data_IF_798396134035
#
_entry.id   IF_798396134035
#
_cell.length_a   1.000
_cell.length_b   1.000
_cell.length_c   1.000
_cell.angle_alpha   90.00
_cell.angle_beta   90.00
_cell.angle_gamma   90.00
#
_symmetry.space_group_name_H-M   'P 1'
#
loop_
_entity.id
_entity.type
_entity.pdbx_description
1 polymer ?
#
# COMPACT_ATOMS: atom_id res chain seq x y z
N UNK A 1 9.81 11.30 14.31
CA UNK A 1 9.65 11.03 12.60
C UNK A 1 8.21 10.39 12.45
N UNK A 2 7.43 10.90 11.38
CA UNK A 2 6.18 10.56 11.23
C UNK A 2 6.28 10.26 9.55
N UNK A 3 6.53 9.12 9.06
CA UNK A 3 6.56 8.52 7.89
C UNK A 3 5.08 7.46 7.77
N UNK A 4 4.27 7.93 6.83
CA UNK A 4 3.41 7.16 6.57
C UNK A 4 4.01 6.27 5.22
N UNK A 5 4.43 5.04 5.47
CA UNK A 5 4.64 3.82 4.47
C UNK A 5 3.76 2.95 3.38
N UNK A 6 2.19 3.88 3.30
CA UNK A 6 1.65 3.15 2.47
C UNK A 6 0.48 4.31 1.79
N UNK A 7 0.83 5.00 1.29
CA UNK A 7 -0.19 5.76 0.48
C UNK A 7 -0.24 5.79 -0.76
N UNK A 8 -1.58 5.52 -1.42
CA UNK A 8 -1.70 5.80 -2.95
C UNK A 8 -2.31 7.69 -3.62
N UNK A 9 -2.01 7.43 -4.78
CA UNK A 9 -2.54 8.70 -5.18
C UNK A 9 -3.14 7.93 -6.95
N UNK A 10 -4.38 7.87 -7.46
CA UNK A 10 -5.28 7.61 -8.20
C UNK A 10 -5.85 8.76 -8.46
N UNK A 11 -6.31 8.30 -10.21
CA UNK A 11 -7.15 8.87 -10.71
C UNK A 11 -8.05 8.14 -11.62
N UNK A 12 -9.35 7.96 -12.04
CA UNK A 12 -10.52 7.29 -12.55
C UNK A 12 -9.29 6.30 -13.67
N UNK A 13 -8.46 7.07 -14.43
CA UNK A 13 -7.33 6.48 -15.64
C UNK A 13 -6.64 5.33 -15.03
N UNK A 14 -6.35 5.75 -13.82
CA UNK A 14 -5.33 4.50 -13.14
C UNK A 14 -5.86 3.24 -12.26
N UNK A 15 -7.07 3.16 -12.29
CA UNK A 15 -7.81 2.32 -11.48
C UNK A 15 -8.80 1.36 -12.52
N UNK A 16 -8.64 -0.29 -12.73
CA UNK A 16 -9.54 -1.14 -13.39
C UNK A 16 -11.21 -0.79 -12.90
N UNK A 17 -11.63 -0.15 -14.19
CA UNK A 17 -13.54 0.31 -14.61
C UNK A 17 -14.17 -1.24 -13.77
N UNK A 18 -13.56 -2.19 -13.76
CA UNK A 18 -14.51 -3.60 -13.24
C UNK A 18 -13.97 -3.16 -11.25
N UNK A 19 -12.99 -2.81 -10.69
CA UNK A 19 -12.94 -3.04 -9.56
C UNK A 19 -13.82 -1.89 -9.26
N UNK A 20 -13.92 -0.44 -9.46
CA UNK A 20 -14.24 0.72 -9.25
C UNK A 20 -16.16 0.17 -9.55
N UNK A 21 -16.55 -0.63 -10.35
CA UNK A 21 -17.68 -1.08 -10.55
C UNK A 21 -18.41 -1.95 -9.34
N UNK A 22 -17.68 -2.93 -8.93
CA UNK A 22 -17.74 -3.87 -8.05
C UNK A 22 -17.67 -3.16 -6.34
N UNK A 23 -17.00 -1.79 -6.50
CA UNK A 23 -16.80 -1.20 -5.03
C UNK A 23 -18.21 -0.88 -4.95
N UNK A 24 -18.89 0.15 -6.50
CA UNK A 24 -19.86 1.00 -6.13
C UNK A 24 -21.34 -0.29 -6.18
N UNK A 25 -21.24 -1.41 -6.77
CA UNK A 25 -22.45 -2.56 -6.51
C UNK A 25 -23.58 -2.05 -5.46
N UNK A 26 -22.77 -2.57 -4.31
CA UNK A 26 -23.65 -2.44 -3.11
C UNK A 26 -23.98 -0.89 -3.04
N UNK A 27 -23.37 -0.31 -3.06
CA UNK A 27 -23.91 1.26 -2.62
C UNK A 27 -25.11 1.55 -4.12
N UNK A 28 -25.09 1.08 -5.05
CA UNK A 28 -26.15 0.98 -5.64
C UNK A 28 -27.20 0.56 -5.87
N UNK A 29 -27.16 -0.59 -5.50
CA UNK A 29 -28.25 -1.53 -4.80
C UNK A 29 -28.50 -1.03 -3.77
N UNK A 30 -28.24 -0.54 -2.76
CA UNK A 30 -29.22 -0.18 -1.49
C UNK A 30 -29.65 1.09 -1.49
N UNK A 31 -29.47 2.19 -3.01
CA UNK A 31 -29.89 3.55 -3.44
C UNK A 31 -31.07 2.82 -4.37
N UNK A 32 -30.89 1.74 -5.41
CA UNK A 32 -32.27 1.15 -6.27
C UNK A 32 -33.11 0.73 -5.18
N UNK A 33 -32.88 -0.20 -3.61
CA UNK A 33 -33.75 -0.51 -2.60
C UNK A 33 -34.31 0.77 -1.78
N UNK A 34 -33.55 1.41 -1.18
CA UNK A 34 -33.72 2.22 0.16
C UNK A 34 -34.00 3.90 -0.84
N UNK A 35 -33.30 3.70 -1.39
CA UNK A 35 -33.57 6.05 -1.85
C UNK A 35 -34.07 6.42 -1.99
N UNK A 36 -35.67 5.80 -1.78
CA UNK A 36 -36.59 6.51 -1.94
C UNK A 36 -36.78 6.94 -0.42
N UNK A 37 -36.29 6.65 0.48
CA UNK A 37 -36.68 6.22 1.94
C UNK A 37 -35.39 7.96 2.43
N UNK A 38 -34.47 7.79 1.32
CA UNK A 38 -33.48 8.70 1.64
C UNK A 38 -32.98 9.41 0.86
N UNK A 39 -32.41 10.77 1.14
CA UNK A 39 -31.88 12.12 -0.46
C UNK A 39 -30.66 11.51 -0.46
N UNK A 40 -30.12 10.63 -1.09
CA UNK A 40 -28.67 10.32 -1.17
C UNK A 40 -28.09 11.87 -2.02
N UNK A 41 -28.65 11.88 -2.81
CA UNK A 41 -27.78 13.38 -3.09
C UNK A 41 -27.05 12.80 -4.84
N UNK A 42 -27.57 11.55 -5.05
CA UNK A 42 -26.23 11.02 -6.51
C UNK A 42 -27.89 11.67 -7.71
N UNK A 43 -27.43 12.48 -7.92
CA UNK A 43 -28.20 13.32 -9.34
C UNK A 43 -26.61 13.13 -10.19
N UNK A 44 -27.10 12.38 -11.01
CA UNK A 44 -26.20 12.29 -12.40
C UNK A 44 -24.88 11.00 -12.50
N UNK A 45 -23.75 10.91 -12.97
CA UNK A 45 -22.73 9.91 -13.41
C UNK A 45 -22.52 9.38 -12.13
N UNK A 46 -22.51 8.01 -12.14
CA UNK A 46 -21.81 7.11 -10.49
C UNK A 46 -20.58 7.61 -10.13
N UNK A 47 -21.04 8.08 -8.65
CA UNK A 47 -19.87 8.90 -8.19
C UNK A 47 -18.71 7.82 -8.48
N UNK A 48 -17.55 8.47 -8.64
CA UNK A 48 -16.10 7.43 -8.56
C UNK A 48 -15.92 7.56 -7.05
N UNK A 49 -15.27 6.53 -6.12
CA UNK A 49 -15.21 6.65 -4.72
C UNK A 49 -14.22 7.59 -4.67
N UNK A 50 -14.04 9.02 -4.13
CA UNK A 50 -12.96 9.97 -4.10
C UNK A 50 -12.16 9.69 -3.88
N UNK A 51 -11.15 8.80 -4.55
CA UNK A 51 -9.87 8.33 -4.47
C UNK A 51 -8.98 9.38 -5.53
N UNK A 52 -9.50 9.85 -6.17
CA UNK A 52 -8.74 11.07 -7.15
C UNK A 52 -8.62 12.58 -6.48
N UNK A 53 -7.91 12.56 -5.19
CA UNK A 53 -8.11 13.79 -4.24
C UNK A 53 -6.80 14.68 -5.26
N UNK A 54 -7.22 16.28 -4.92
CA UNK A 54 -6.50 17.13 -5.19
C UNK A 54 -5.01 16.79 -4.37
N UNK A 55 -4.49 17.30 -5.38
CA UNK A 55 -3.03 17.68 -4.22
C UNK A 55 -2.49 18.04 -3.03
N UNK A 56 -3.09 18.57 -2.74
CA UNK A 56 -3.45 19.51 -1.57
C UNK A 56 -3.72 19.14 -0.88
N UNK A 57 -4.93 17.79 -0.60
CA UNK A 57 -5.23 17.06 0.02
C UNK A 57 -3.88 16.04 0.81
N UNK A 58 -3.66 15.18 0.12
CA UNK A 58 -2.19 14.75 1.41
C UNK A 58 -1.38 15.40 1.82
N UNK A 59 -0.68 16.90 0.90
CA UNK A 59 -0.06 17.20 1.74
C UNK A 59 -0.87 18.65 3.12
N UNK A 60 -2.04 18.59 2.75
CA UNK A 60 -2.31 19.39 4.42
C UNK A 60 -2.49 18.21 5.26
N UNK A 61 -2.69 16.84 4.84
CA UNK A 61 -2.80 15.56 5.99
C UNK A 61 -1.26 15.66 6.41
N UNK A 62 -0.57 15.76 5.93
CA UNK A 62 1.02 15.90 6.59
C UNK A 62 0.94 17.23 7.42
N UNK A 63 0.90 18.03 6.79
CA UNK A 63 0.90 19.45 7.73
C UNK A 63 -0.19 19.35 9.01
N UNK A 64 -1.00 18.53 8.95
CA UNK A 64 -2.28 18.82 10.06
C UNK A 64 -1.63 17.56 11.08
N UNK A 65 -0.78 16.94 11.01
CA UNK A 65 -0.49 15.37 11.47
C UNK A 65 1.24 15.80 12.01
N UNK A 66 1.77 17.09 11.18
CA UNK A 66 3.62 17.00 11.35
C UNK A 66 4.28 15.64 11.17
N UNK A 67 3.43 15.57 9.53
CA UNK A 67 4.28 14.04 9.29
C UNK A 67 5.57 14.79 7.99
N UNK A 68 6.70 13.86 8.39
CA UNK A 68 7.84 14.07 7.98
C UNK A 68 7.93 13.37 6.52
N UNK A 69 6.85 13.01 5.98
CA UNK A 69 6.44 12.37 4.74
C UNK A 69 5.97 11.00 4.09
N UNK A 70 5.26 10.96 3.06
CA UNK A 70 4.87 9.68 2.59
C UNK A 70 5.08 8.95 1.53
N UNK A 71 5.05 7.78 1.36
CA UNK A 71 5.52 6.90 0.46
C UNK A 71 4.51 6.22 -0.32
N UNK A 72 4.47 7.04 -1.45
CA UNK A 72 3.21 7.16 -2.63
C UNK A 72 3.51 5.75 -3.16
N UNK A 73 2.69 4.79 -3.79
CA UNK A 73 2.89 3.44 -3.69
C UNK A 73 2.28 3.53 -5.34
N UNK A 74 2.52 3.16 -6.33
CA UNK A 74 2.39 2.84 -7.68
C UNK A 74 1.85 1.64 -7.91
N UNK A 75 0.42 1.42 -8.93
CA UNK A 75 0.10 0.18 -9.07
C UNK A 75 -0.03 0.00 -10.47
N UNK A 76 0.69 -0.97 -11.07
CA UNK A 76 0.46 -1.21 -12.87
C UNK A 76 -0.89 -2.06 -12.82
N UNK A 77 -1.71 -1.53 -13.42
CA UNK A 77 -3.30 -2.29 -13.78
C UNK A 77 -3.47 -2.30 -15.06
N UNK A 78 -2.87 -1.91 -16.17
CA UNK A 78 -2.64 -1.46 -17.51
C UNK A 78 -3.38 -3.33 -18.27
N UNK A 79 -2.69 -4.23 -17.35
CA UNK A 79 -2.75 -5.47 -18.39
C UNK A 79 -4.21 -5.87 -17.57
N UNK A 80 -4.91 -5.66 -16.53
CA UNK A 80 -6.08 -6.05 -15.93
C UNK A 80 -7.01 -5.71 -16.55
N UNK A 81 -7.13 -4.70 -17.42
CA UNK A 81 -8.45 -3.68 -18.32
C UNK A 81 -9.00 -2.75 -17.45
N UNK A 82 -8.65 -1.60 -17.48
CA UNK A 82 -9.02 -0.66 -17.45
C UNK A 82 -8.22 0.79 -17.18
N UNK A 83 -7.08 1.06 -16.90
CA UNK A 83 -6.05 1.30 -17.30
C UNK A 83 -6.31 2.60 -18.70
N UNK A 84 -6.87 3.85 -18.36
CA UNK A 84 -6.94 4.68 -19.58
C UNK A 84 -5.35 5.16 -19.53
N UNK A 85 -4.52 4.74 -18.82
CA UNK A 85 -3.00 5.81 -19.13
C UNK A 85 -2.02 4.09 -19.36
N UNK A 86 -1.25 4.35 -20.12
CA UNK A 86 0.06 3.20 -20.32
C UNK A 86 0.71 3.48 -18.80
N UNK A 87 1.58 1.94 -18.73
CA UNK A 87 2.32 2.59 -17.49
C UNK A 87 3.48 3.52 -17.41
N UNK A 88 3.94 3.72 -18.59
CA UNK A 88 4.66 5.24 -18.77
C UNK A 88 4.35 6.63 -18.66
N UNK A 89 3.14 6.78 -19.03
CA UNK A 89 2.03 7.77 -18.59
C UNK A 89 1.41 8.20 -17.19
N UNK A 90 0.94 6.60 -16.58
CA UNK A 90 1.15 6.53 -15.24
C UNK A 90 2.19 7.19 -14.38
N UNK A 91 3.03 7.11 -14.94
CA UNK A 91 4.49 6.91 -13.99
C UNK A 91 5.23 8.65 -13.96
N UNK A 92 5.05 8.75 -15.29
CA UNK A 92 5.16 10.19 -15.58
C UNK A 92 4.03 11.08 -14.77
N UNK A 93 3.15 11.27 -14.90
CA UNK A 93 1.89 11.39 -13.66
C UNK A 93 2.36 11.64 -12.57
N UNK A 94 2.64 10.31 -12.01
CA UNK A 94 2.69 10.17 -10.15
C UNK A 94 3.69 10.82 -9.83
N UNK A 95 4.80 11.03 -11.14
CA UNK A 95 6.37 11.34 -10.35
C UNK A 95 6.13 13.08 -10.20
N UNK A 96 5.49 13.27 -11.38
CA UNK A 96 5.21 15.05 -11.62
C UNK A 96 4.11 15.45 -10.50
N UNK A 97 3.64 14.59 -9.98
CA UNK A 97 2.20 15.03 -8.88
C UNK A 97 3.28 15.22 -7.79
N UNK A 98 4.00 13.81 -7.35
CA UNK A 98 4.72 14.06 -6.09
C UNK A 98 5.76 14.99 -6.22
N UNK A 99 6.12 15.54 -6.99
CA UNK A 99 7.55 16.57 -6.94
C UNK A 99 7.02 17.95 -6.39
N UNK A 100 5.98 18.21 -6.19
CA UNK A 100 5.49 19.53 -5.77
C UNK A 100 6.19 19.81 -4.15
N UNK A 101 6.37 18.64 -3.26
CA UNK A 101 6.67 18.49 -2.49
C UNK A 101 7.37 17.35 -1.73
N UNK A 102 8.16 18.05 -1.44
CA UNK A 102 10.10 16.75 -0.95
C UNK A 102 9.87 15.62 -0.03
N UNK A 103 8.52 15.70 0.68
CA UNK A 103 8.29 14.69 1.73
C UNK A 103 7.38 13.40 0.82
N UNK A 104 6.86 13.83 -0.49
CA UNK A 104 6.80 12.69 -1.19
C UNK A 104 7.76 11.79 -1.64
N UNK A 105 7.57 10.36 -1.69
CA UNK A 105 8.80 9.64 -1.69
C UNK A 105 7.89 8.27 -2.68
N UNK A 106 8.11 8.59 -4.36
CA UNK A 106 7.07 7.71 -4.99
C UNK A 106 7.86 6.30 -5.27
N UNK A 107 7.18 5.57 -5.24
CA UNK A 107 7.79 3.98 -5.53
C UNK A 107 7.07 3.95 -7.04
N UNK A 108 8.04 2.77 -7.78
CA UNK A 108 7.10 3.02 -9.38
C UNK A 108 6.23 1.54 -8.71
N UNK A 109 5.55 1.37 -10.08
CA UNK A 109 4.57 -0.07 -9.85
C UNK A 109 5.09 -0.62 -10.86
N UNK A 110 5.12 -2.14 -11.28
CA UNK A 110 5.38 -2.39 -12.82
C UNK A 110 4.95 -4.08 -12.81
N UNK A 111 3.72 -4.00 -13.40
CA UNK A 111 3.42 -5.70 -13.71
C UNK A 111 4.31 -7.03 -14.22
N UNK A 112 4.45 -8.19 -13.25
CA UNK A 112 5.64 -8.73 -13.83
C UNK A 112 5.03 -9.76 -14.69
N UNK A 113 4.08 -9.84 -15.53
CA UNK A 113 3.15 -10.31 -16.44
C UNK A 113 3.16 -9.44 -17.55
N UNK A 114 4.04 -8.11 -17.73
CA UNK A 114 5.13 -7.81 -18.87
C UNK A 114 5.67 -8.69 -19.39
N UNK A 115 6.22 -9.03 -20.99
CA UNK A 115 7.33 -10.03 -21.10
C UNK A 115 8.26 -9.03 -21.30
N UNK A 116 8.68 -7.51 -20.83
CA UNK A 116 9.68 -6.77 -20.56
C UNK A 116 9.68 -6.13 -19.73
N UNK A 117 9.17 -6.90 -18.26
CA UNK A 117 9.29 -6.25 -16.95
C UNK A 117 10.72 -5.54 -16.49
N UNK A 118 11.32 -6.25 -16.25
CA UNK A 118 12.91 -5.68 -15.90
C UNK A 118 13.38 -5.01 -16.49
N UNK A 119 13.55 -4.61 -17.70
CA UNK A 119 13.59 -3.35 -18.77
C UNK A 119 12.92 -2.36 -18.71
N UNK A 120 11.83 -2.41 -18.30
CA UNK A 120 10.71 -1.37 -17.65
C UNK A 120 11.28 -0.86 -16.31
N UNK A 121 11.55 -1.58 -15.32
CA UNK A 121 12.38 -1.10 -13.73
C UNK A 121 13.38 -0.63 -14.36
N UNK A 122 14.46 -1.18 -15.33
CA UNK A 122 15.80 -0.54 -15.25
C UNK A 122 15.20 1.31 -15.96
N UNK A 123 14.00 1.19 -17.20
CA UNK A 123 14.43 2.62 -17.91
C UNK A 123 13.81 3.62 -16.36
N UNK A 124 12.63 2.31 -15.71
CA UNK A 124 11.72 3.93 -14.82
C UNK A 124 12.74 4.20 -13.48
N UNK A 125 13.88 3.57 -13.23
CA UNK A 125 14.24 3.52 -12.22
C UNK A 125 15.71 4.66 -12.80
N UNK A 126 16.12 4.89 -13.54
CA UNK A 126 17.27 5.29 -14.41
C UNK A 126 16.52 6.58 -14.79
N UNK A 127 15.24 6.87 -15.15
CA UNK A 127 14.48 7.80 -15.52
C UNK A 127 13.93 9.22 -13.75
N UNK A 128 13.79 7.96 -12.85
CA UNK A 128 12.73 8.64 -11.77
C UNK A 128 13.88 8.35 -10.26
N UNK A 129 15.10 7.78 -10.53
CA UNK A 129 15.44 6.95 -9.18
C UNK A 129 14.48 7.01 -7.92
N UNK A 130 14.03 6.06 -8.25
CA UNK A 130 12.64 5.68 -6.85
C UNK A 130 13.29 5.06 -5.90
N UNK A 131 12.88 5.34 -4.86
CA UNK A 131 13.50 4.44 -3.10
C UNK A 131 12.99 3.08 -3.51
N UNK A 132 11.99 2.48 -4.00
CA UNK A 132 11.55 1.40 -3.94
C UNK A 132 10.18 0.88 -4.90
N UNK A 133 9.78 -0.01 -4.83
CA UNK A 133 8.86 -0.77 -5.96
C UNK A 133 7.56 -1.49 -5.48
N UNK A 134 6.52 -1.22 -5.74
CA UNK A 134 4.99 -1.31 -5.37
C UNK A 134 4.92 -3.16 -6.51
N UNK A 135 4.43 -4.27 -5.62
CA UNK A 135 4.34 -5.55 -6.26
C UNK A 135 2.77 -5.65 -5.59
N UNK A 136 1.53 -6.00 -6.76
CA UNK A 136 0.53 -6.49 -6.48
C UNK A 136 0.26 -7.62 -7.07
N UNK A 137 0.19 -8.92 -6.36
CA UNK A 137 0.17 -10.03 -7.12
C UNK A 137 -0.84 -10.24 -7.57
N UNK A 138 -2.49 -9.53 -6.39
CA UNK A 138 -3.84 -9.87 -7.12
C UNK A 138 -4.16 -9.43 -8.76
N UNK A 139 -3.09 -9.29 -9.26
CA UNK A 139 -3.05 -8.88 -11.03
C UNK A 139 -3.09 -9.85 -11.41
N UNK A 140 -2.74 -11.19 -10.97
CA UNK A 140 -2.65 -12.71 -11.40
C UNK A 140 -1.14 -13.06 -12.11
N UNK A 141 -0.13 -13.29 -10.45
CA UNK A 141 0.78 -13.96 -10.43
C UNK A 141 1.39 -14.52 -8.96
N UNK A 142 2.07 -15.77 -8.63
CA UNK A 142 2.86 -15.90 -7.62
C UNK A 142 4.00 -15.25 -7.40
N UNK A 143 4.65 -14.45 -6.29
CA UNK A 143 5.89 -14.04 -6.37
C UNK A 143 6.95 -14.94 -6.46
N UNK A 144 6.56 -16.52 -6.05
CA UNK A 144 7.80 -17.45 -5.93
C UNK A 144 7.44 -18.23 -7.90
N UNK A 145 6.85 -18.09 -8.31
CA UNK A 145 6.87 -18.44 -9.58
C UNK A 145 8.39 -18.51 -10.45
N UNK A 146 8.90 -19.57 -11.20
CA UNK A 146 10.75 -19.45 -11.37
C UNK A 146 10.63 -18.05 -12.56
N UNK A 147 9.24 -17.94 -13.27
CA UNK A 147 9.45 -17.24 -14.32
C UNK A 147 9.80 -15.64 -13.94
N UNK A 148 9.74 -15.36 -12.27
CA UNK A 148 9.90 -14.06 -11.25
C UNK A 148 11.73 -14.08 -11.53
N UNK A 149 12.49 -15.11 -11.62
CA UNK A 149 13.93 -14.75 -11.21
C UNK A 149 14.31 -13.55 -11.88
N UNK A 150 14.06 -13.34 -12.83
CA UNK A 150 14.52 -12.16 -13.29
C UNK A 150 14.00 -10.81 -13.00
N UNK A 151 12.76 -11.05 -12.73
CA UNK A 151 12.02 -9.82 -12.03
C UNK A 151 12.76 -9.30 -10.87
N UNK A 152 13.18 -10.37 -9.94
CA UNK A 152 13.94 -10.25 -8.71
C UNK A 152 15.05 -9.68 -8.03
N UNK A 153 15.80 -10.84 -9.27
CA UNK A 153 16.98 -10.73 -9.60
C UNK A 153 17.46 -8.88 -9.85
N UNK A 154 16.56 -8.07 -10.81
CA UNK A 154 16.34 -7.00 -11.37
C UNK A 154 16.23 -5.98 -9.93
N UNK A 155 15.12 -6.04 -9.50
CA UNK A 155 14.78 -5.68 -8.55
C UNK A 155 16.05 -5.44 -7.00
N UNK A 156 16.54 -6.73 -6.62
CA UNK A 156 17.55 -6.58 -5.88
C UNK A 156 19.25 -6.04 -5.98
N UNK A 157 19.27 -6.26 -7.82
CA UNK A 157 20.32 -5.82 -8.34
C UNK A 157 20.55 -3.97 -8.20
N UNK A 158 19.13 -3.23 -8.04
CA UNK A 158 18.82 -1.93 -8.47
C UNK A 158 18.62 -1.15 -6.35
N UNK A 159 18.88 -2.63 -5.65
CA UNK A 159 18.20 -2.34 -4.08
C UNK A 159 16.89 -1.37 -4.00
N UNK A 160 16.30 -2.16 -4.67
CA UNK A 160 15.16 -1.37 -4.94
C UNK A 160 14.16 -2.24 -3.22
N UNK A 161 13.46 -1.05 -2.41
CA UNK A 161 12.22 -1.56 -1.19
C UNK A 161 11.77 -1.73 -1.94
N UNK A 162 11.26 -3.31 -1.43
CA UNK A 162 9.63 -4.30 -2.22
C UNK A 162 8.42 -3.54 -0.99
N UNK A 163 7.14 -3.23 -1.52
CA UNK A 163 6.30 -3.28 -0.75
C UNK A 163 5.07 -4.07 -1.81
N UNK A 164 5.13 -5.43 -1.04
CA UNK A 164 4.10 -6.47 -1.59
C UNK A 164 3.00 -6.10 -0.80
N UNK A 165 1.49 -6.18 -1.97
CA UNK A 165 0.25 -6.14 -1.13
C UNK A 165 -0.14 -7.42 -0.70
N UNK A 166 -0.39 -7.78 0.53
CA UNK A 166 -1.24 -8.95 0.94
C UNK A 166 -2.90 -8.66 1.27
N UNK A 167 -3.87 -10.05 1.46
CA UNK A 167 -5.23 -10.02 1.83
C UNK A 167 -5.70 -9.76 0.91
N UNK A 168 -6.89 -9.23 0.95
CA UNK A 168 -8.24 -8.92 0.07
C UNK A 168 -8.13 -8.10 -0.92
N UNK A 169 -8.54 -8.69 -1.94
CA UNK A 169 -8.99 -7.97 -3.42
C UNK A 169 -9.98 -7.93 -4.05
N UNK A 170 -10.34 -7.03 -4.93
CA UNK A 170 -11.75 -6.43 -5.50
C UNK A 170 -11.29 -7.44 -6.74
N UNK A 171 -12.58 -7.81 -7.63
CA UNK A 171 -12.86 -8.42 -8.78
C UNK A 171 -12.39 -6.64 -9.83
N UNK A 172 -11.37 -7.57 -11.02
CA UNK A 172 -10.63 -8.52 -11.61
C UNK A 172 -9.78 -8.92 -10.86
N UNK A 173 -9.50 -8.48 -9.95
CA UNK A 173 -8.33 -9.23 -8.83
C UNK A 173 -8.14 -10.25 -8.18
N UNK A 174 -7.22 -10.75 -7.94
CA UNK A 174 -7.59 -12.35 -7.37
C UNK A 174 -6.61 -12.67 -5.92
N UNK A 175 -7.48 -12.49 -4.91
CA UNK A 175 -6.65 -12.41 -3.94
C UNK A 175 -5.93 -13.73 -2.91
N UNK A 176 -5.95 -14.97 -4.24
CA UNK A 176 -5.26 -15.92 -3.91
C UNK A 176 -3.43 -15.83 -4.45
N UNK A 177 -3.13 -14.92 -5.02
CA UNK A 177 -2.18 -14.51 -5.20
C UNK A 177 -1.20 -13.62 -4.21
N UNK A 178 -2.27 -13.49 -2.96
CA UNK A 178 -1.47 -12.35 -2.00
C UNK A 178 -1.57 -13.10 -0.54
N UNK A 179 -0.91 -14.53 -0.45
CA UNK A 179 -0.53 -14.85 0.41
C UNK A 179 0.88 -14.77 1.08
N UNK A 180 0.99 -13.95 1.78
CA UNK A 180 2.57 -13.60 2.89
C UNK A 180 3.42 -14.39 2.23
N UNK A 181 3.21 -16.35 2.57
CA UNK A 181 4.15 -17.30 2.48
C UNK A 181 4.65 -17.38 0.55
N UNK A 182 3.86 -16.39 -0.17
CA UNK A 182 4.26 -17.00 -1.42
C UNK A 182 5.59 -15.95 -1.36
N UNK A 183 6.34 -15.02 -0.44
CA UNK A 183 7.08 -14.36 -0.28
C UNK A 183 8.44 -14.95 0.25
N UNK A 184 8.12 -16.10 0.75
CA UNK A 184 9.52 -16.56 1.63
C UNK A 184 10.07 -17.12 0.77
N UNK A 185 10.11 -17.82 -0.68
CA UNK A 185 11.32 -17.92 -1.38
C UNK A 185 12.11 -17.02 -1.88
N UNK A 186 11.53 -15.77 -2.09
CA UNK A 186 12.25 -14.39 -2.10
C UNK A 186 12.79 -14.18 -1.51
N UNK A 187 12.10 -13.72 -0.14
CA UNK A 187 13.13 -13.22 1.24
C UNK A 187 14.17 -14.31 1.58
N UNK A 188 14.26 -15.47 1.47
CA UNK A 188 15.51 -16.31 1.45
C UNK A 188 16.46 -16.24 0.33
N UNK A 189 15.93 -16.15 -0.26
CA UNK A 189 16.83 -16.06 -1.76
C UNK A 189 17.77 -15.13 -1.88
N UNK A 190 17.17 -13.81 -1.30
CA UNK A 190 17.86 -12.20 -1.36
C UNK A 190 17.62 -11.82 -0.20
N UNK A 191 18.78 -11.93 1.00
CA UNK A 191 17.85 -11.72 2.29
C UNK A 191 18.82 -10.14 2.59
N UNK A 192 19.67 -9.56 1.49
CA UNK A 192 19.52 -8.09 1.42
C UNK A 192 18.72 -7.04 1.40
N UNK A 193 17.53 -7.66 0.37
CA UNK A 193 16.62 -7.54 -0.45
C UNK A 193 15.04 -6.85 0.98
N UNK A 194 15.02 -5.83 1.15
CA UNK A 194 13.77 -5.34 2.20
C UNK A 194 12.61 -5.76 1.19
N UNK A 195 11.49 -6.33 1.83
CA UNK A 195 10.45 -6.69 1.59
C UNK A 195 8.80 -6.10 3.00
N UNK A 196 8.15 -5.28 2.37
CA UNK A 196 7.30 -4.57 3.52
C UNK A 196 5.88 -5.63 3.12
N UNK A 197 5.23 -6.61 3.54
CA UNK A 197 4.39 -7.33 3.99
C UNK A 197 3.00 -6.34 4.20
N UNK A 198 2.45 -5.62 2.87
CA UNK A 198 1.44 -4.82 3.46
C UNK A 198 0.36 -5.54 4.05
N UNK A 199 -0.24 -4.22 5.40
CA UNK A 199 -1.94 -4.59 6.38
C UNK A 199 -1.63 -5.69 7.41
N UNK A 200 -0.57 -6.25 7.65
CA UNK A 200 -0.65 -6.40 8.52
C UNK A 200 -0.77 -8.03 8.15
N UNK A 201 -0.40 -8.38 6.73
CA UNK A 201 -0.85 -9.72 5.76
C UNK A 201 -2.34 -10.10 5.70
N UNK A 202 -3.36 -8.74 5.85
CA UNK A 202 -4.34 -8.84 5.97
C UNK A 202 -5.55 -10.09 6.57
N UNK A 203 -5.91 -10.56 5.76
CA UNK A 203 -6.75 -11.92 6.37
C UNK A 203 -5.87 -13.20 6.42
N UNK A 204 -4.75 -12.81 6.53
CA UNK A 204 -3.48 -13.91 6.18
C UNK A 204 -2.53 -13.32 7.43
N UNK A 205 -2.88 -13.09 8.15
CA UNK A 205 -2.11 -12.38 9.61
C UNK A 205 -1.76 -13.48 10.43
N UNK A 206 -2.29 -14.30 10.35
CA UNK A 206 -1.25 -15.57 11.41
C UNK A 206 0.02 -16.09 10.79
N UNK A 207 -0.80 -16.10 9.43
CA UNK A 207 0.44 -16.91 8.00
C UNK A 207 1.93 -15.36 8.11
N UNK A 208 1.45 -14.43 8.50
CA UNK A 208 2.83 -13.50 8.12
C UNK A 208 3.81 -13.84 9.49
N UNK A 209 3.47 -14.12 10.49
CA UNK A 209 4.22 -14.20 11.56
C UNK A 209 5.42 -15.54 11.58
N UNK A 210 5.12 -16.15 11.36
CA UNK A 210 6.13 -17.44 10.76
C UNK A 210 7.00 -17.05 9.48
N UNK A 211 6.73 -16.45 8.82
CA UNK A 211 7.22 -15.58 7.52
C UNK A 211 8.37 -15.03 7.79
N UNK A 212 7.96 -13.49 9.08
CA UNK A 212 9.03 -12.95 9.72
C UNK A 212 9.56 -13.11 11.01
N UNK A 213 9.63 -14.86 11.72
CA UNK A 213 10.45 -15.26 12.15
C UNK A 213 11.57 -16.01 11.61
N UNK A 214 11.18 -16.44 10.21
CA UNK A 214 11.86 -17.18 9.45
C UNK A 214 12.80 -15.94 8.64
N UNK A 215 12.74 -14.81 8.43
CA UNK A 215 13.30 -14.02 7.47
C UNK A 215 13.17 -12.51 8.22
N UNK A 216 14.60 -12.20 7.83
CA UNK A 216 14.80 -10.65 9.37
C UNK A 216 14.96 -9.53 8.19
N UNK A 217 14.75 -9.84 6.70
CA UNK A 217 14.13 -8.83 5.85
C UNK A 217 13.18 -8.09 5.62
N UNK A 218 12.11 -9.05 5.99
CA UNK A 218 10.60 -9.22 6.17
C UNK A 218 10.22 -8.17 6.96
N UNK A 219 9.31 -7.02 6.48
CA UNK A 219 8.87 -6.11 7.31
C UNK A 219 7.18 -6.27 7.15
N UNK A 220 6.56 -5.36 7.78
CA UNK A 220 5.02 -5.10 7.53
C UNK A 220 5.07 -3.78 8.04
N UNK A 221 3.18 -3.40 7.40
CA UNK A 221 2.46 -1.99 7.75
C UNK A 221 1.69 -2.21 8.26
N UNK A 222 0.55 -1.06 8.95
CA UNK A 222 -0.49 -1.42 9.62
C UNK A 222 -1.25 -0.65 8.78
N UNK A 223 -1.02 -0.32 7.24
CA UNK A 223 -2.26 0.24 6.37
C UNK A 223 -3.21 -0.53 6.23
N UNK A 224 -4.82 -0.03 5.52
CA UNK A 224 -5.93 -0.26 6.10
C UNK A 224 -6.74 -0.63 7.16
N UNK A 225 -5.58 -0.77 8.31
CA UNK A 225 -6.50 -1.36 9.61
C UNK A 225 -7.14 0.27 10.33
N UNK A 226 -7.16 0.92 9.24
CA UNK A 226 -7.73 2.42 9.47
C UNK A 226 -9.08 2.15 9.08
N UNK A 227 -9.81 1.82 7.99
CA UNK A 227 -10.89 1.54 7.94
C UNK A 227 -11.67 0.50 8.43
N UNK A 228 -11.12 -0.25 9.50
CA UNK A 228 -11.88 -1.64 10.24
C UNK A 228 -12.21 -0.76 11.93
N UNK A 229 -11.26 0.16 12.02
CA UNK A 229 -11.33 0.51 13.12
C UNK A 229 -12.91 1.28 14.22
N UNK A 230 -13.53 1.79 13.30
CA UNK A 230 -14.59 2.23 13.81
C UNK A 230 -15.42 0.67 14.87
N UNK A 231 -15.36 -0.12 13.91
CA UNK A 231 -16.24 -1.47 14.20
C UNK A 231 -15.57 -2.34 15.05
N UNK A 232 -13.91 -2.17 14.36
CA UNK A 232 -13.20 -3.38 15.30
C UNK A 232 -12.08 -3.45 15.92
N UNK A 233 -12.02 -1.80 16.85
CA UNK A 233 -11.25 -1.39 17.63
C UNK A 233 -10.39 -2.52 18.18
N UNK A 234 -10.85 -3.19 19.37
CA UNK A 234 -10.34 -3.81 20.05
C UNK A 234 -9.59 -4.64 19.08
N UNK A 235 -9.91 -5.39 17.97
CA UNK A 235 -9.17 -6.72 17.45
C UNK A 235 -7.89 -5.63 16.58
N UNK A 236 -8.33 -4.91 16.07
CA UNK A 236 -7.36 -4.04 15.46
C UNK A 236 -6.30 -3.65 16.54
N UNK A 237 -6.39 -3.31 17.73
CA UNK A 237 -5.54 -2.94 18.37
C UNK A 237 -4.72 -4.11 18.90
N UNK A 238 -5.28 -5.19 19.47
CA UNK A 238 -4.84 -6.17 19.54
C UNK A 238 -3.72 -7.02 18.71
N UNK A 239 -4.25 -7.16 17.68
CA UNK A 239 -3.48 -7.14 15.89
C UNK A 239 -2.00 -7.07 16.37
N UNK A 240 -1.92 -5.20 16.23
CA UNK A 240 -1.21 -4.13 16.39
C UNK A 240 0.05 -4.44 17.49
N UNK A 241 -0.68 -4.54 18.82
CA UNK A 241 0.26 -4.92 19.81
C UNK A 241 0.90 -5.47 19.79
N UNK A 242 0.34 -7.17 19.61
CA UNK A 242 0.85 -9.02 19.17
C UNK A 242 1.97 -8.52 18.48
N UNK A 243 2.06 -6.99 17.02
CA UNK A 243 3.23 -7.27 15.85
C UNK A 243 3.94 -6.56 16.03
N UNK A 244 3.77 -5.42 16.96
CA UNK A 244 5.28 -4.56 17.72
C UNK A 244 5.53 -5.22 18.79
N UNK A 245 4.84 -6.05 19.79
CA UNK A 245 5.60 -6.92 20.64
C UNK A 245 6.40 -7.51 20.18
N UNK A 246 6.37 -8.67 19.24
CA UNK A 246 7.10 -9.29 18.97
C UNK A 246 8.22 -8.74 17.72
N UNK A 247 7.68 -8.23 16.72
CA UNK A 247 8.48 -7.31 15.85
C UNK A 247 9.05 -6.01 16.00
N UNK A 248 9.37 -5.67 17.58
CA UNK A 248 9.06 -4.24 17.37
C UNK A 248 9.92 -3.08 16.24
N UNK A 249 10.67 -3.42 15.62
CA UNK A 249 11.94 -2.60 14.84
C UNK A 249 11.23 -2.76 13.53
N UNK A 250 10.47 -4.17 13.39
CA UNK A 250 10.14 -3.99 11.86
C UNK A 250 8.36 -3.82 11.23
N UNK A 251 7.60 -3.48 12.19
CA UNK A 251 6.85 -2.95 12.38
C UNK A 251 6.42 -1.40 11.69
N UNK A 252 6.25 -0.74 10.53
CA UNK A 252 5.70 0.75 10.36
C UNK A 252 3.97 1.33 9.93
N UNK A 253 4.22 2.58 10.66
CA UNK A 253 2.88 3.03 9.93
C UNK A 253 2.63 3.08 9.06
N UNK A 254 1.16 3.10 8.31
CA UNK A 254 1.17 3.27 7.50
C UNK A 254 -0.82 3.52 7.19
N UNK A 255 -1.29 3.87 6.07
CA UNK A 255 -2.73 4.47 6.40
C UNK A 255 -3.93 3.73 5.15
N UNK A 256 -2.73 3.72 3.93
CA UNK A 256 -3.39 3.12 2.93
C UNK A 256 -4.40 4.42 2.09
N UNK A 257 -3.77 5.49 2.79
CA UNK A 257 -4.86 6.88 1.71
C UNK A 257 -4.52 6.80 0.59
N UNK A 258 -5.58 7.46 -0.25
CA UNK A 258 -7.31 8.03 0.68
C UNK A 258 -8.39 7.13 1.14
N UNK A 259 -7.85 5.67 0.90
CA UNK A 259 -9.25 4.75 0.86
C UNK A 259 -10.31 5.13 2.01
N UNK A 260 -9.78 5.07 3.34
CA UNK A 260 -10.10 5.15 4.62
C UNK A 260 -10.26 6.80 5.07
N UNK A 261 -9.79 7.05 4.11
CA UNK A 261 -9.37 8.53 5.09
C UNK A 261 -10.53 9.29 5.78
N UNK A 262 -11.91 9.45 5.03
CA UNK A 262 -13.45 9.48 4.99
C UNK A 262 -13.55 9.05 6.15
N UNK A 263 -13.54 7.81 6.28
CA UNK A 263 -14.50 6.70 6.90
C UNK A 263 -13.77 7.12 8.70
N UNK A 264 -12.59 6.94 8.77
CA UNK A 264 -11.53 7.10 10.29
C UNK A 264 -10.11 7.72 9.59
N UNK A 265 -10.30 9.24 10.24
CA UNK A 265 -9.20 9.90 9.48
C UNK A 265 -8.30 9.91 9.72
N UNK A 266 -6.83 10.08 9.12
CA UNK A 266 -5.25 9.73 9.65
C UNK A 266 -5.00 10.64 10.93
N UNK A 267 -5.36 11.51 11.13
CA UNK A 267 -5.42 11.66 12.91
C UNK A 267 -6.37 10.99 13.55
N UNK A 268 -7.39 9.93 13.26
CA UNK A 268 -8.11 9.63 14.31
C UNK A 268 -7.61 8.22 14.58
N UNK A 269 -6.77 7.32 13.16
CA UNK A 269 -5.76 6.43 13.38
C UNK A 269 -4.82 6.61 14.48
N UNK A 270 -3.97 7.33 14.00
CA UNK A 270 -2.69 7.99 14.76
C UNK A 270 -3.20 8.00 16.22
N UNK A 271 -4.08 9.17 16.88
CA UNK A 271 -4.86 8.70 18.05
C UNK A 271 -5.36 7.85 18.70
N UNK A 272 -5.47 6.45 18.10
CA UNK A 272 -6.27 5.51 18.22
C UNK A 272 -4.64 4.94 19.11
N UNK A 273 -3.77 4.56 18.25
CA UNK A 273 -2.47 3.93 18.10
C UNK A 273 -2.04 4.66 19.51
N UNK A 274 -1.70 6.09 19.62
CA UNK A 274 -0.74 6.63 20.54
C UNK A 274 -1.77 6.01 22.03
N UNK A 275 -2.54 5.60 22.35
CA UNK A 275 -3.16 5.31 23.15
C UNK A 275 -2.58 3.69 23.87
N UNK A 276 -1.70 3.45 22.99
CA UNK A 276 -1.15 2.07 23.17
C UNK A 276 0.56 2.34 24.33
N UNK A 277 -0.11 1.68 24.97
CA UNK A 277 0.92 1.39 25.93
C UNK A 277 2.77 1.03 25.33
N UNK A 278 3.52 2.00 24.96
CA UNK A 278 4.33 1.66 24.51
C UNK A 278 5.90 1.45 25.58
N UNK A 279 6.45 -0.02 24.71
CA UNK A 279 7.85 -0.36 25.61
C UNK A 279 9.03 0.45 26.10
N UNK A 280 8.99 1.54 25.31
CA UNK A 280 10.13 2.70 25.24
C UNK A 280 9.53 3.44 23.95
N UNK A 281 9.85 4.47 24.17
CA UNK A 281 9.98 5.85 23.36
C UNK A 281 10.81 5.35 21.70
N UNK A 282 11.83 4.65 21.49
CA UNK A 282 12.56 4.07 21.20
C UNK A 282 11.62 3.09 19.91
N UNK A 283 10.86 2.19 20.14
CA UNK A 283 9.94 1.22 19.97
C UNK A 283 8.98 2.37 18.51
N UNK A 284 8.36 3.44 19.49
CA UNK A 284 7.38 4.22 19.31
C UNK A 284 7.87 4.94 18.02
N UNK A 285 8.83 5.20 18.26
CA UNK A 285 9.64 6.47 16.77
C UNK A 285 10.38 5.48 16.01
N UNK A 286 10.38 4.55 16.28
CA UNK A 286 10.77 3.27 15.57
C UNK A 286 9.52 2.70 14.38
N UNK A 287 8.02 2.92 15.20
CA UNK A 287 6.96 2.51 14.58
C UNK A 287 6.37 3.85 13.63
N UNK A 288 6.48 4.87 14.10
CA UNK A 288 5.85 6.06 13.35
C UNK A 288 7.14 6.11 11.99
N UNK A 289 7.93 6.58 11.97
CA UNK A 289 8.98 6.64 10.79
C UNK A 289 10.19 6.36 10.67
N UNK A 290 11.14 6.12 12.44
CA UNK A 290 12.51 5.63 12.45
C UNK A 290 12.66 4.16 11.35
N UNK A 291 12.34 3.71 11.10
CA UNK A 291 12.15 2.43 10.83
C UNK A 291 12.28 2.55 9.51
N UNK A 292 11.08 3.43 8.88
CA UNK A 292 10.67 3.28 7.29
C UNK A 292 11.54 4.56 6.77
N UNK A 293 12.90 5.49 7.87
CA UNK A 293 13.57 6.60 7.35
C UNK A 293 14.92 5.71 6.95
N UNK A 294 14.89 4.53 8.00
CA UNK A 294 15.90 3.90 7.48
C UNK A 294 16.01 2.95 6.08
N UNK A 295 14.30 2.45 5.75
CA UNK A 295 14.62 1.39 4.79
C UNK A 295 14.35 2.50 3.64
N UNK A 296 14.42 4.00 3.44
CA UNK A 296 14.49 4.75 2.65
C UNK A 296 16.04 5.63 2.40
N UNK A 297 16.88 5.04 3.53
CA UNK A 297 18.07 5.50 2.96
C UNK A 297 18.28 7.56 3.53
N UNK A 298 16.99 7.64 4.37
CA UNK A 298 17.31 8.58 4.62
C UNK A 298 17.54 9.41 5.89
N UNK A 299 18.10 8.34 7.10
CA UNK A 299 18.42 8.58 8.44
C UNK A 299 19.76 7.43 8.21
#
# INVERSE_FOLDING_TARGET
>A
MLIDAHVHMWNRKTLPDKAILTYLEPIIAFKETYGHLFDLGFDGDMPFPDYDVPIETPIETMDKNNMDGMVVLATDFELVGGDRMTLEEHMEWLFQRCSVDDRFYPFIGVDPNRPNAPELIEKLVKRYSPKGIKMYPAVGFYPNEERMDAYWKMVDDLGLLVVTHAGMALEPLDEKYCHPEMMRPVAEKYPDMKIIIAHLGGKFHDELFPLMEACDNVYTDCSALQGWMPNETYMIKKRLDDAISRFPDRIVFGTDFPLYDERFSTMQFIREIEKREWESEKIRDDFYGNTMARLLGIL
#
